data_IF_122550138825
#
_entry.id   IF_122550138825
#
_cell.length_a   1.000
_cell.length_b   1.000
_cell.length_c   1.000
_cell.angle_alpha   90.00
_cell.angle_beta   90.00
_cell.angle_gamma   90.00
#
_symmetry.space_group_name_H-M   'P 1'
#
loop_
_entity.id
_entity.type
_entity.pdbx_description
1 polymer ?
#
# COMPACT_ATOMS: atom_id res chain seq x y z
N UNK A 1 11.69 61.84 -2.75
CA UNK A 1 11.45 60.87 -2.24
C UNK A 1 10.24 60.60 -2.76
N UNK A 2 10.41 59.72 -4.31
CA UNK A 2 9.26 59.47 -5.17
C UNK A 2 8.52 58.22 -4.74
N UNK A 3 6.91 58.20 -4.47
CA UNK A 3 5.99 57.64 -4.58
C UNK A 3 6.05 56.37 -5.34
N UNK A 4 6.57 56.66 -6.16
CA UNK A 4 6.85 55.11 -7.30
C UNK A 4 7.63 54.05 -6.74
N UNK A 5 8.98 54.14 -5.36
CA UNK A 5 9.66 53.08 -5.04
C UNK A 5 8.83 52.82 -3.95
N UNK A 6 7.67 52.91 -3.18
CA UNK A 6 6.98 52.88 -2.36
C UNK A 6 5.48 51.69 -2.70
N UNK A 7 5.29 51.97 -3.98
CA UNK A 7 4.12 51.24 -4.17
C UNK A 7 4.80 49.68 -4.90
N UNK A 8 6.44 49.75 -5.22
CA UNK A 8 7.03 48.81 -5.46
C UNK A 8 7.52 47.54 -4.52
N UNK A 9 8.01 48.15 -3.46
CA UNK A 9 7.82 47.71 -2.61
C UNK A 9 6.69 46.62 -1.45
N UNK A 10 5.63 47.63 -1.40
CA UNK A 10 4.43 46.77 -0.93
C UNK A 10 3.58 46.19 -1.74
N UNK A 11 4.07 45.80 -3.28
CA UNK A 11 3.69 44.93 -4.06
C UNK A 11 4.39 43.65 -4.12
N UNK A 12 5.95 43.69 -3.85
CA UNK A 12 7.00 42.91 -3.37
C UNK A 12 6.89 42.15 -1.73
N UNK A 13 6.47 43.12 -1.05
CA UNK A 13 5.88 42.21 0.14
C UNK A 13 4.68 41.56 0.03
N UNK A 14 3.36 42.14 -0.38
CA UNK A 14 2.18 41.44 -0.85
C UNK A 14 3.10 40.28 -1.87
N UNK A 15 3.46 39.70 -2.70
CA UNK A 15 3.87 38.48 -3.70
C UNK A 15 4.62 37.46 -2.73
N UNK A 16 5.45 37.99 -1.82
CA UNK A 16 6.20 37.73 -0.75
C UNK A 16 5.25 36.71 0.44
N UNK A 17 4.14 37.44 1.03
CA UNK A 17 3.80 36.97 2.09
C UNK A 17 2.25 35.84 1.52
N UNK A 18 2.20 35.66 -0.07
CA UNK A 18 1.01 34.84 -0.85
C UNK A 18 2.16 33.87 -1.20
N UNK A 19 3.09 33.58 -1.69
CA UNK A 19 4.00 32.51 -1.51
C UNK A 19 4.45 31.78 -0.39
N UNK A 20 4.53 32.65 0.90
CA UNK A 20 4.21 31.99 2.01
C UNK A 20 3.28 30.80 2.76
N UNK A 21 2.00 32.11 2.57
CA UNK A 21 1.14 31.33 2.80
C UNK A 21 0.55 30.12 1.51
N UNK A 22 0.81 30.05 0.91
CA UNK A 22 0.46 28.80 -0.36
C UNK A 22 1.79 27.91 -0.37
N UNK A 23 2.94 28.02 0.64
CA UNK A 23 3.84 27.00 1.04
C UNK A 23 3.49 25.99 1.99
N UNK A 24 2.58 26.82 2.85
CA UNK A 24 2.48 26.14 4.25
C UNK A 24 0.31 25.64 4.15
N UNK A 25 -0.20 25.20 2.97
CA UNK A 25 -0.99 24.58 2.53
C UNK A 25 -1.18 23.75 1.45
N UNK A 26 0.27 23.10 1.13
CA UNK A 26 0.83 21.95 0.08
C UNK A 26 0.16 20.56 1.42
N UNK A 27 -1.16 20.40 1.29
CA UNK A 27 -1.56 19.18 1.94
C UNK A 27 -1.02 17.77 1.61
N UNK A 28 -0.57 17.00 2.43
CA UNK A 28 0.35 15.64 2.76
C UNK A 28 -0.22 14.92 2.16
N UNK A 29 0.51 14.57 0.95
CA UNK A 29 0.02 13.35 0.43
C UNK A 29 0.59 12.30 1.18
N UNK A 30 0.13 11.49 1.59
CA UNK A 30 -0.48 10.33 2.94
C UNK A 30 0.01 9.42 1.91
N UNK A 31 1.16 9.05 1.37
CA UNK A 31 2.38 8.02 0.77
C UNK A 31 1.90 6.91 1.22
N UNK A 32 1.18 5.73 1.06
CA UNK A 32 0.74 4.96 1.51
C UNK A 32 2.01 3.96 1.09
N UNK A 33 2.53 3.29 2.85
CA UNK A 33 3.52 2.32 2.03
C UNK A 33 3.12 1.01 1.59
N UNK A 34 3.90 0.84 0.26
CA UNK A 34 3.54 -0.03 -0.17
C UNK A 34 4.36 -1.24 0.17
N UNK A 35 3.66 -2.67 0.34
CA UNK A 35 4.56 -3.57 0.57
C UNK A 35 5.03 -4.32 -0.57
N UNK A 36 5.89 -5.56 -0.57
CA UNK A 36 6.59 -5.57 -2.17
C UNK A 36 5.51 -7.27 -1.85
N UNK A 37 5.50 -7.93 -0.68
CA UNK A 37 4.53 -9.02 -0.78
C UNK A 37 3.64 -9.15 0.18
N UNK A 38 2.20 -9.68 -0.43
CA UNK A 38 1.04 -9.38 0.72
C UNK A 38 1.39 -10.04 1.84
N UNK A 39 0.44 -9.12 2.88
CA UNK A 39 0.41 -8.95 4.26
C UNK A 39 -0.10 -10.45 4.65
N UNK A 40 -1.08 -11.33 3.84
CA UNK A 40 -1.53 -11.90 4.08
C UNK A 40 -1.49 -13.47 3.93
N UNK A 41 -0.79 -13.95 2.57
CA UNK A 41 -0.33 -15.00 2.36
C UNK A 41 0.87 -14.94 1.64
N UNK A 42 1.90 -13.95 1.76
CA UNK A 42 3.44 -14.13 1.59
C UNK A 42 3.66 -13.55 -0.56
N UNK A 43 2.57 -14.14 -0.78
CA UNK A 43 2.44 -13.78 -2.51
C UNK A 43 3.27 -12.33 -2.86
N UNK A 44 4.09 -12.50 -3.71
CA UNK A 44 4.52 -10.83 -4.27
C UNK A 44 3.27 -10.12 -4.93
N UNK A 45 3.46 -9.24 -4.52
CA UNK A 45 2.03 -8.11 -5.03
C UNK A 45 2.40 -8.05 -6.40
N UNK A 46 3.51 -7.96 -7.11
CA UNK A 46 3.64 -8.06 -8.88
C UNK A 46 3.51 -8.96 -9.58
N UNK A 47 2.61 -10.30 -8.69
CA UNK A 47 2.20 -10.80 -9.76
C UNK A 47 1.01 -11.38 -9.47
N UNK A 48 0.15 -10.25 -8.53
CA UNK A 48 -1.39 -10.74 -8.69
C UNK A 48 -1.82 -9.72 -9.90
N UNK A 49 -2.62 -9.57 -11.09
CA UNK A 49 -3.41 -9.56 -11.98
C UNK A 49 -3.73 -8.44 -11.61
N UNK A 50 -4.61 -8.42 -10.61
CA UNK A 50 -5.01 -6.86 -10.56
C UNK A 50 -4.35 -5.83 -9.82
N UNK A 51 -2.92 -6.15 -9.27
CA UNK A 51 -2.17 -5.34 -8.31
C UNK A 51 -2.13 -5.13 -7.17
N UNK A 52 -3.49 -5.56 -6.30
CA UNK A 52 -3.43 -5.52 -5.21
C UNK A 52 -4.69 -5.90 -5.06
N UNK A 53 -5.45 -6.26 -3.61
CA UNK A 53 -6.26 -6.17 -2.93
C UNK A 53 -7.49 -4.95 -3.31
N UNK A 54 -8.63 -4.87 -3.21
CA UNK A 54 -9.44 -3.65 -3.02
C UNK A 54 -9.92 -3.25 -1.37
N UNK A 55 -10.12 -1.96 -1.28
CA UNK A 55 -10.45 -1.35 0.24
C UNK A 55 -12.02 -1.08 -0.37
N UNK A 56 -12.93 -1.50 1.20
CA UNK A 56 -14.47 -0.83 0.77
C UNK A 56 -14.59 0.40 -0.13
N UNK A 57 -13.76 1.23 0.15
CA UNK A 57 -14.04 2.85 -0.87
C UNK A 57 -13.54 2.27 -2.14
N UNK A 58 -13.72 1.59 -2.83
CA UNK A 58 -12.97 1.03 -3.99
C UNK A 58 -11.59 1.53 -4.42
N UNK A 59 -11.19 1.84 -3.46
CA UNK A 59 -9.47 1.96 -3.61
C UNK A 59 -8.53 0.81 -4.16
N UNK A 60 -7.43 0.69 -4.35
CA UNK A 60 -6.56 0.02 -3.90
C UNK A 60 -6.10 -0.51 -2.77
N UNK A 61 -5.86 -1.77 -2.10
CA UNK A 61 -4.91 -2.14 -0.98
C UNK A 61 -3.30 -2.44 -1.24
N UNK A 62 -2.72 -1.69 -1.48
CA UNK A 62 -0.95 -1.99 -1.44
C UNK A 62 -0.26 -2.54 -0.36
N UNK A 63 -1.49 -3.60 0.29
CA UNK A 63 -1.09 -4.33 1.42
C UNK A 63 -1.36 -5.74 1.37
N UNK A 64 -2.27 -5.87 0.70
CA UNK A 64 -2.91 -7.35 0.46
C UNK A 64 -3.10 -7.69 -0.83
N UNK A 65 -3.35 -9.14 -1.58
CA UNK A 65 -3.22 -9.21 -2.68
C UNK A 65 -4.73 -9.39 -2.57
N UNK A 66 -5.68 -9.23 -4.37
CA UNK A 66 -6.88 -9.68 -4.83
C UNK A 66 -7.42 -10.74 -4.08
N UNK A 67 -6.47 -11.81 -3.94
CA UNK A 67 -7.77 -12.93 -3.53
C UNK A 67 -7.32 -13.41 -1.95
N UNK A 68 -7.00 -12.58 -1.07
CA UNK A 68 -6.80 -12.03 0.02
C UNK A 68 -7.41 -11.25 0.31
N UNK A 69 -8.01 -10.19 -0.07
CA UNK A 69 -8.43 -9.04 0.59
C UNK A 69 -9.30 -8.44 -0.92
N UNK A 70 -10.64 -8.35 -0.48
CA UNK A 70 -11.33 -7.91 -1.83
C UNK A 70 -12.86 -6.76 -0.90
N UNK A 71 -12.93 -6.15 -1.60
CA UNK A 71 -14.50 -4.81 -1.07
C UNK A 71 -13.82 -4.73 0.39
N UNK A 72 -12.99 -3.95 0.97
CA UNK A 72 -12.73 -3.93 2.33
C UNK A 72 -12.64 -5.46 2.98
N UNK A 73 -12.38 -6.73 2.85
CA UNK A 73 -13.12 -7.77 4.26
C UNK A 73 -11.92 -8.84 3.65
N UNK A 74 -11.90 -9.50 4.04
CA UNK A 74 -10.94 -10.73 3.68
C UNK A 74 -11.57 -11.53 3.29
N UNK A 75 -11.60 -12.47 1.96
CA UNK A 75 -12.33 -13.52 1.48
C UNK A 75 -12.10 -14.89 2.71
N UNK A 76 -11.51 -15.11 3.51
CA UNK A 76 -11.04 -15.65 4.38
C UNK A 76 -10.60 -15.73 5.38
N UNK A 77 -11.72 -15.24 6.72
CA UNK A 77 -11.35 -14.73 7.90
C UNK A 77 -10.96 -15.48 8.99
N UNK A 78 -12.01 -16.14 8.57
CA UNK A 78 -11.54 -17.28 9.80
C UNK A 78 -10.46 -18.51 9.85
N UNK A 79 -10.02 -18.65 8.29
CA UNK A 79 -8.55 -19.19 8.21
C UNK A 79 -6.88 -19.07 9.43
N UNK A 80 -6.42 -20.70 9.70
CA UNK A 80 -5.81 -20.11 10.26
C UNK A 80 -4.66 -20.06 9.69
N UNK A 81 -2.98 -19.57 10.15
CA UNK A 81 -2.05 -19.68 9.44
C UNK A 81 -1.66 -21.18 9.08
N UNK A 82 -1.78 -21.79 9.53
CA UNK A 82 -1.44 -23.23 8.91
C UNK A 82 -2.46 -23.48 7.58
N UNK A 83 -3.68 -23.15 7.78
CA UNK A 83 -4.20 -23.28 6.34
C UNK A 83 -4.36 -22.51 5.59
N UNK A 84 -3.75 -21.32 5.72
CA UNK A 84 -3.63 -20.80 4.60
C UNK A 84 -1.64 -21.12 3.75
N UNK A 85 -1.08 -21.42 4.59
CA UNK A 85 -0.08 -22.15 4.39
C UNK A 85 -0.11 -23.09 3.45
N UNK A 86 -1.04 -24.29 3.60
CA UNK A 86 -1.63 -25.53 2.63
C UNK A 86 -2.18 -24.94 1.29
N UNK A 87 -3.30 -23.67 1.53
CA UNK A 87 -4.00 -22.88 0.03
C UNK A 87 -2.53 -22.88 -0.52
N UNK A 88 -1.57 -21.47 -0.47
CA UNK A 88 -0.88 -20.93 -1.37
C UNK A 88 0.29 -22.40 -1.68
N UNK A 89 0.35 -23.27 -1.04
CA UNK A 89 1.34 -24.36 -1.40
C UNK A 89 0.66 -25.37 -2.17
N UNK A 90 -0.57 -25.41 -2.79
CA UNK A 90 -1.65 -26.07 -3.55
C UNK A 90 -1.63 -24.90 -4.71
N UNK A 91 -2.03 -23.88 -4.43
CA UNK A 91 -1.52 -23.19 -5.82
C UNK A 91 -0.07 -22.97 -6.52
N UNK A 92 1.01 -23.03 -5.65
CA UNK A 92 2.11 -22.96 -5.93
C UNK A 92 2.44 -24.00 -6.85
N UNK A 93 1.73 -25.39 -6.43
CA UNK A 93 2.00 -26.67 -6.75
C UNK A 93 0.83 -26.72 -7.99
N UNK A 94 -0.12 -26.59 -8.02
CA UNK A 94 -0.82 -25.79 -9.32
C UNK A 94 -0.43 -25.07 -10.60
N UNK A 95 0.49 -24.61 -9.82
CA UNK A 95 1.41 -23.53 -11.54
C UNK A 95 2.57 -24.23 -11.32
N UNK A 96 2.57 -25.31 -11.23
CA UNK A 96 4.50 -26.20 -11.62
C UNK A 96 5.27 -25.52 -10.53
N UNK A 97 5.38 -24.90 -9.32
CA UNK A 97 6.07 -24.94 -8.56
C UNK A 97 6.67 -26.13 -7.84
N UNK A 98 8.02 -26.18 -8.16
CA UNK A 98 8.52 -27.55 -6.95
C UNK A 98 7.90 -27.09 -5.42
N UNK A 99 7.57 -28.29 -5.04
CA UNK A 99 6.98 -27.87 -3.43
C UNK A 99 7.96 -27.58 -2.48
N UNK A 100 9.23 -27.75 -2.91
CA UNK A 100 10.47 -27.22 -1.72
C UNK A 100 10.41 -26.04 -2.06
N UNK A 101 10.24 -25.34 -2.96
CA UNK A 101 10.37 -24.07 -3.18
C UNK A 101 9.13 -23.37 -2.14
N UNK A 102 7.96 -23.53 -2.70
CA UNK A 102 6.39 -23.38 -1.92
C UNK A 102 6.60 -23.30 -0.89
N UNK A 103 7.30 -24.31 0.12
CA UNK A 103 7.74 -24.88 1.44
C UNK A 103 8.23 -23.43 2.37
N UNK A 104 9.69 -23.12 1.30
CA UNK A 104 10.59 -22.28 1.73
C UNK A 104 9.73 -20.52 1.89
N UNK A 105 9.11 -20.37 0.73
CA UNK A 105 7.88 -19.06 0.65
C UNK A 105 6.93 -19.41 1.82
N UNK A 106 6.09 -20.28 2.12
CA UNK A 106 4.85 -20.46 2.71
C UNK A 106 5.45 -20.22 4.48
N UNK A 107 6.61 -20.82 4.45
CA UNK A 107 7.53 -21.35 6.03
C UNK A 107 7.68 -19.45 7.05
N UNK A 108 7.78 -18.09 6.05
CA UNK A 108 7.42 -16.81 6.17
C UNK A 108 6.41 -16.59 6.59
N UNK A 109 4.99 -16.96 6.41
CA UNK A 109 4.25 -16.25 6.72
C UNK A 109 3.47 -16.09 8.06
N UNK A 110 3.70 -16.92 9.09
CA UNK A 110 3.57 -16.57 10.29
C UNK A 110 4.37 -15.04 10.62
N UNK A 111 5.37 -14.44 10.12
CA UNK A 111 5.58 -13.28 10.38
C UNK A 111 5.03 -11.54 9.79
N UNK A 112 3.76 -12.53 8.93
CA UNK A 112 3.21 -10.94 8.20
C UNK A 112 2.51 -10.26 9.09
N UNK A 113 2.05 -9.17 8.90
CA UNK A 113 1.58 -8.49 9.94
C UNK A 113 0.01 -9.21 10.21
N UNK A 114 -1.02 -9.74 9.51
CA UNK A 114 -2.05 -10.69 9.48
C UNK A 114 -1.67 -11.70 10.94
N UNK A 115 -0.77 -12.47 11.22
CA UNK A 115 -0.73 -13.56 11.69
C UNK A 115 0.05 -13.05 12.83
N UNK A 116 0.73 -11.72 12.90
CA UNK A 116 1.73 -11.17 14.18
C UNK A 116 0.19 -10.95 15.02
N UNK A 117 0.53 -11.77 16.25
CA UNK A 117 -0.26 -11.44 17.36
C UNK A 117 0.71 -10.66 18.41
#
# INVERSE_FOLDING_TARGET
MSLGILRKVIRALWRIKYYLFKWNNKGGCTVKKKNKNCQSCGMPLKSDENGGGTEANGQRSNIYCSHCYENGSFKLPNITVDGMKERVMDKMVEMKFPKFLANIFTRNIYKLERWKD
#
